data_IF_739178251447
#
_entry.id   IF_739178251447
#
_cell.length_a   1.000
_cell.length_b   1.000
_cell.length_c   1.000
_cell.angle_alpha   90.00
_cell.angle_beta   90.00
_cell.angle_gamma   90.00
#
_symmetry.space_group_name_H-M   'P 1'
#
loop_
_entity.id
_entity.type
_entity.pdbx_description
1 polymer ?
#
# COMPACT_ATOMS: atom_id res chain seq x y z
N UNK A 1 -27.40 8.00 6.14
CA UNK A 1 -26.72 7.02 7.44
C UNK A 1 -25.42 7.11 7.32
N UNK A 2 -24.56 8.02 8.26
CA UNK A 2 -23.24 8.19 8.88
C UNK A 2 -22.54 7.00 9.46
N UNK A 3 -22.10 6.38 8.87
CA UNK A 3 -21.11 5.14 9.36
C UNK A 3 -20.40 5.88 10.48
N UNK A 4 -19.91 5.62 11.51
CA UNK A 4 -18.56 5.86 12.35
C UNK A 4 -17.50 4.66 12.05
N UNK A 5 -16.81 4.77 12.00
CA UNK A 5 -15.27 3.72 11.91
C UNK A 5 -15.56 3.88 13.80
N UNK A 6 -15.72 2.86 13.94
CA UNK A 6 -15.30 2.54 15.04
C UNK A 6 -13.95 1.54 15.56
N UNK A 7 -12.77 2.35 15.86
CA UNK A 7 -11.62 1.45 15.70
C UNK A 7 -11.32 0.89 16.89
N UNK A 8 -11.81 -0.59 17.21
CA UNK A 8 -11.28 -1.51 17.87
C UNK A 8 -10.03 -1.24 18.60
N UNK A 9 -8.86 -1.34 17.39
CA UNK A 9 -7.33 -1.32 17.43
C UNK A 9 -6.63 -0.80 16.22
N UNK A 10 -5.37 -0.39 16.86
CA UNK A 10 -3.85 -0.16 16.00
C UNK A 10 -3.34 -0.86 16.12
N UNK A 11 -2.09 -0.66 14.54
CA UNK A 11 -1.14 -1.88 15.03
C UNK A 11 -0.40 -1.01 13.78
N UNK A 12 1.13 -1.01 14.12
CA UNK A 12 2.20 -0.31 13.36
C UNK A 12 2.65 -1.12 12.19
N UNK A 13 2.04 -2.97 12.46
CA UNK A 13 2.96 -3.77 11.65
C UNK A 13 1.78 -4.55 10.35
N UNK A 14 1.88 -4.16 9.13
CA UNK A 14 0.73 -5.11 8.93
C UNK A 14 0.55 -6.32 8.46
N UNK A 15 1.69 -7.02 8.97
CA UNK A 15 1.70 -8.67 9.47
C UNK A 15 0.53 -8.33 10.74
N UNK A 16 1.08 -7.80 11.85
CA UNK A 16 0.28 -7.92 12.94
C UNK A 16 -1.25 -7.66 12.46
N UNK A 17 -1.88 -7.04 11.32
CA UNK A 17 -2.84 -6.67 10.83
C UNK A 17 -3.62 -7.68 10.34
N UNK A 18 -2.55 -8.37 9.76
CA UNK A 18 -2.97 -9.71 8.71
C UNK A 18 -3.17 -10.75 9.55
N UNK A 19 -2.56 -11.10 10.62
CA UNK A 19 -2.56 -12.21 11.97
C UNK A 19 -3.94 -12.14 12.43
N UNK A 20 -4.29 -10.86 12.76
CA UNK A 20 -5.73 -10.94 13.79
C UNK A 20 -6.95 -10.81 12.90
N UNK A 21 -6.72 -10.28 11.40
CA UNK A 21 -8.08 -10.29 10.39
C UNK A 21 -8.26 -12.11 10.24
N UNK A 22 -6.88 -12.89 10.16
CA UNK A 22 -6.57 -13.84 9.84
C UNK A 22 -7.25 -15.54 10.80
N UNK A 23 -7.23 -14.67 12.35
CA UNK A 23 -8.15 -15.48 13.37
C UNK A 23 -8.98 -14.93 13.53
N UNK A 24 -9.92 -14.42 12.83
CA UNK A 24 -11.27 -13.57 13.10
C UNK A 24 -11.60 -12.53 13.91
N UNK A 25 -10.55 -11.66 14.53
CA UNK A 25 -10.29 -10.65 15.16
C UNK A 25 -11.22 -9.67 14.83
N UNK A 26 -10.48 -8.95 13.98
CA UNK A 26 -10.99 -7.94 13.30
C UNK A 26 -11.09 -7.73 11.75
N UNK A 27 -11.70 -6.93 11.45
CA UNK A 27 -11.43 -5.76 9.78
C UNK A 27 -10.16 -5.53 9.59
N UNK A 28 -9.42 -5.18 8.49
CA UNK A 28 -8.00 -4.65 8.65
C UNK A 28 -8.56 -4.04 7.31
N UNK A 29 -7.42 -2.38 7.20
CA UNK A 29 -7.25 -1.49 6.20
C UNK A 29 -5.82 -2.13 6.22
N UNK A 30 -4.95 -2.34 4.83
CA UNK A 30 -4.08 -2.56 4.74
C UNK A 30 -3.43 -1.93 2.83
N UNK A 31 -2.26 -2.03 2.44
CA UNK A 31 -1.71 -1.45 1.10
C UNK A 31 -2.23 -3.17 0.53
N UNK A 32 -2.97 -3.24 -0.39
CA UNK A 32 -3.05 -4.00 -1.26
C UNK A 32 -1.88 -5.21 -1.80
N UNK A 33 -0.71 -4.66 -1.91
CA UNK A 33 0.81 -4.64 -2.10
C UNK A 33 1.10 -5.72 -0.93
N UNK A 34 0.32 -5.69 0.25
CA UNK A 34 1.28 -6.54 1.39
C UNK A 34 0.59 -7.78 1.57
N UNK A 35 -1.03 -7.94 0.44
CA UNK A 35 -1.59 -8.77 1.25
C UNK A 35 -2.09 -10.24 -0.39
N UNK A 36 -1.05 -9.84 -1.12
CA UNK A 36 -1.06 -10.64 -2.29
C UNK A 36 -1.25 -12.07 -2.24
N UNK A 37 0.01 -12.54 -1.25
CA UNK A 37 0.10 -13.91 -1.46
C UNK A 37 -1.54 -14.63 -0.37
N UNK A 38 -1.59 -13.75 0.59
CA UNK A 38 -2.82 -14.31 1.39
C UNK A 38 -4.37 -13.94 0.41
N UNK A 39 -4.46 -13.53 -0.57
CA UNK A 39 -4.99 -13.29 -1.48
C UNK A 39 -5.42 -14.82 -2.50
N UNK A 40 -3.49 -14.66 -2.78
CA UNK A 40 -4.07 -16.03 -3.73
C UNK A 40 -3.71 -17.16 -3.37
N UNK A 41 -3.53 -17.53 -1.82
CA UNK A 41 -3.58 -18.42 -0.84
C UNK A 41 -5.49 -18.70 -0.01
N UNK A 42 -6.02 -18.01 -0.94
CA UNK A 42 -7.55 -17.31 -0.49
C UNK A 42 -7.29 -17.62 1.51
N UNK A 43 -6.64 -17.10 2.34
CA UNK A 43 -6.48 -17.11 3.38
C UNK A 43 -7.06 -15.55 4.06
N UNK A 44 -7.15 -14.72 2.70
CA UNK A 44 -8.03 -13.54 2.95
C UNK A 44 -8.95 -13.17 1.88
N UNK A 45 -10.10 -12.27 1.98
CA UNK A 45 -10.65 -11.82 1.18
C UNK A 45 -10.73 -10.08 1.46
N UNK A 46 -10.81 -9.66 0.24
CA UNK A 46 -10.69 -7.93 -0.16
C UNK A 46 -12.54 -7.48 -0.09
N UNK A 47 -12.79 -7.21 1.11
CA UNK A 47 -14.31 -6.88 1.14
C UNK A 47 -14.40 -5.31 -0.24
N UNK A 48 -15.75 -5.51 -0.40
CA UNK A 48 -16.59 -4.48 -1.32
C UNK A 48 -17.11 -3.40 -0.39
N UNK A 49 -16.48 -2.09 -0.30
CA UNK A 49 -16.85 -1.58 0.36
C UNK A 49 -16.86 0.04 -0.40
N UNK A 50 -18.00 0.90 -0.36
CA UNK A 50 -17.86 2.16 -0.87
C UNK A 50 -16.49 3.02 -0.57
N UNK A 51 -16.59 3.32 -1.76
CA UNK A 51 -15.42 4.84 -1.38
C UNK A 51 -13.80 4.02 -1.27
N UNK A 52 -13.55 2.62 -1.54
CA UNK A 52 -12.53 1.94 -2.13
C UNK A 52 -12.12 0.97 -3.04
N UNK A 53 -11.22 1.41 -3.66
CA UNK A 53 -9.28 1.36 -2.82
C UNK A 53 -9.09 2.88 -2.71
N UNK A 54 -8.49 3.39 -1.19
CA UNK A 54 -7.64 4.79 -1.37
C UNK A 54 -6.66 4.70 -2.32
N UNK A 55 -7.08 5.38 -3.31
CA UNK A 55 -5.49 5.77 -4.16
C UNK A 55 -4.88 6.72 -3.13
N UNK A 56 -3.27 5.66 -3.11
CA UNK A 56 -2.07 6.37 -3.08
C UNK A 56 -1.33 6.49 -4.34
N UNK A 57 -0.28 7.44 -4.21
CA UNK A 57 0.40 8.13 -5.23
C UNK A 57 1.89 7.81 -4.87
N UNK A 58 3.10 7.36 -5.49
CA UNK A 58 4.46 7.09 -5.44
C UNK A 58 4.85 8.70 -5.68
N UNK A 59 5.83 9.12 -5.27
CA UNK A 59 6.84 10.27 -5.90
C UNK A 59 8.06 10.03 -5.72
N UNK A 60 8.87 10.10 -6.70
CA UNK A 60 10.08 10.35 -7.09
C UNK A 60 10.41 11.77 -6.52
N UNK A 61 11.51 11.45 -5.47
CA UNK A 61 11.76 13.28 -5.23
C UNK A 61 13.20 13.40 -5.09
N UNK A 62 13.77 14.37 -5.84
CA UNK A 62 15.19 15.06 -5.80
C UNK A 62 14.85 16.17 -5.28
N UNK A 63 16.40 16.70 -4.72
CA UNK A 63 16.51 18.36 -5.13
C UNK A 63 16.68 18.88 -5.91
N UNK A 64 16.20 20.22 -6.02
CA UNK A 64 16.28 20.80 -7.24
C UNK A 64 17.61 21.44 -7.93
N UNK A 65 18.37 21.77 -6.61
CA UNK A 65 19.48 22.53 -6.70
C UNK A 65 21.13 21.55 -6.69
N UNK A 66 20.40 19.89 -6.35
CA UNK A 66 22.04 18.94 -6.58
C UNK A 66 21.44 18.40 -8.24
N UNK A 67 22.70 18.34 -9.19
CA UNK A 67 23.06 17.57 -9.92
C UNK A 67 23.33 16.21 -9.54
N UNK A 68 21.89 15.20 -10.32
CA UNK A 68 22.10 14.07 -10.21
C UNK A 68 23.53 13.72 -10.44
N UNK A 69 24.03 12.47 -9.85
CA UNK A 69 25.21 11.71 -10.50
C UNK A 69 24.53 10.78 -12.18
N UNK A 70 25.41 10.57 -12.67
CA UNK A 70 24.73 9.02 -13.85
C UNK A 70 24.41 8.37 -13.56
N UNK A 71 24.49 7.13 -12.35
CA UNK A 71 23.83 6.23 -11.29
C UNK A 71 22.71 6.54 -11.18
N UNK A 72 22.29 7.60 -10.77
CA UNK A 72 21.49 8.49 -10.01
C UNK A 72 20.31 8.42 -11.22
N UNK A 73 20.80 8.70 -12.06
CA UNK A 73 19.98 9.08 -13.55
C UNK A 73 19.53 8.06 -13.94
N UNK A 74 20.46 7.46 -14.20
CA UNK A 74 20.20 6.09 -14.72
C UNK A 74 18.92 5.17 -13.69
N UNK A 75 19.05 5.26 -12.79
CA UNK A 75 17.85 4.63 -11.85
C UNK A 75 17.01 5.24 -12.25
N UNK A 76 16.81 6.71 -12.23
CA UNK A 76 15.51 7.46 -12.00
C UNK A 76 14.74 6.97 -13.49
N UNK A 77 15.02 6.69 -14.88
CA UNK A 77 15.03 6.47 -16.15
C UNK A 77 14.55 4.94 -15.54
N UNK A 78 15.64 4.31 -15.05
CA UNK A 78 14.65 2.93 -14.79
C UNK A 78 13.27 2.71 -14.46
N UNK A 79 13.42 3.44 -12.54
CA UNK A 79 12.19 3.24 -11.91
C UNK A 79 11.17 3.92 -12.95
N UNK A 80 11.25 5.21 -13.82
CA UNK A 80 10.16 6.15 -14.50
C UNK A 80 9.58 4.61 -15.83
N UNK A 81 10.69 3.85 -16.07
CA UNK A 81 10.39 2.85 -16.79
C UNK A 81 9.13 1.90 -16.15
N UNK A 82 9.96 1.23 -15.49
CA UNK A 82 9.62 0.42 -14.83
C UNK A 82 8.23 0.16 -13.89
N UNK A 83 8.17 1.17 -13.06
CA UNK A 83 7.14 1.43 -11.99
C UNK A 83 5.91 2.57 -12.45
N UNK A 84 6.00 2.80 -14.00
CA UNK A 84 5.43 4.31 -14.09
C UNK A 84 3.84 4.30 -13.82
N UNK A 85 3.52 2.87 -13.68
CA UNK A 85 1.76 3.06 -13.46
C UNK A 85 1.48 3.33 -12.18
N UNK A 86 2.66 3.05 -11.03
CA UNK A 86 2.22 3.39 -9.50
C UNK A 86 3.43 4.92 -9.18
N UNK A 87 3.83 5.01 -9.80
CA UNK A 87 4.20 7.12 -9.88
C UNK A 87 3.23 7.78 -10.44
N UNK A 88 3.37 8.99 -10.08
CA UNK A 88 2.67 9.70 -10.12
C UNK A 88 3.17 11.14 -10.41
#
# INVERSE_FOLDING_TARGET
MSWVLNISAEMSASEAIKQAVSAGLCFGIVSKHTIELELETKRLCVLDVEEMPIIRHWYLVHRKDKKLSPIAQTFMTFLLNECGDYLS
#
